data_IF_958600156665
#
_entry.id   IF_958600156665
#
_cell.length_a   1.000
_cell.length_b   1.000
_cell.length_c   1.000
_cell.angle_alpha   90.00
_cell.angle_beta   90.00
_cell.angle_gamma   90.00
#
_symmetry.space_group_name_H-M   'P 1'
#
loop_
_entity.id
_entity.type
_entity.pdbx_description
1 polymer ?
#
# COMPACT_ATOMS: atom_id res chain seq x y z
N UNK A 1 10.55 5.40 -10.31
CA UNK A 1 10.37 7.01 -10.75
C UNK A 1 11.88 7.04 -10.64
N UNK A 2 12.67 6.91 -10.44
CA UNK A 2 14.23 7.09 -10.71
C UNK A 2 14.38 6.75 -12.20
N UNK A 3 14.17 6.05 -12.78
CA UNK A 3 14.29 4.77 -13.73
C UNK A 3 13.40 5.48 -15.05
N UNK A 4 12.36 6.53 -14.91
CA UNK A 4 11.70 6.99 -15.67
C UNK A 4 11.82 8.70 -16.05
N UNK A 5 12.88 9.25 -15.09
CA UNK A 5 13.54 10.46 -15.01
C UNK A 5 15.23 10.34 -16.02
N UNK A 6 15.56 9.16 -15.45
CA UNK A 6 16.84 8.33 -16.31
C UNK A 6 16.28 8.31 -17.92
N UNK A 7 15.30 7.76 -18.55
CA UNK A 7 15.08 7.75 -19.41
C UNK A 7 14.77 8.93 -20.10
N UNK A 8 13.79 9.53 -19.58
CA UNK A 8 13.43 11.11 -19.95
C UNK A 8 15.11 11.73 -20.19
N UNK A 9 15.78 12.08 -19.42
CA UNK A 9 17.50 12.63 -19.43
C UNK A 9 17.76 11.78 -20.44
N UNK A 10 17.85 10.49 -21.32
CA UNK A 10 18.65 9.53 -22.03
C UNK A 10 18.19 10.41 -23.78
N UNK A 11 16.78 10.43 -23.53
CA UNK A 11 15.95 10.95 -24.90
C UNK A 11 16.35 12.38 -25.03
N UNK A 12 16.25 12.73 -24.15
CA UNK A 12 16.70 14.76 -24.04
C UNK A 12 18.26 14.76 -24.83
N UNK A 13 19.13 14.31 -24.12
CA UNK A 13 20.60 13.72 -24.40
C UNK A 13 20.68 13.75 -26.00
N UNK A 14 19.65 12.67 -26.23
CA UNK A 14 19.96 12.14 -27.57
C UNK A 14 20.02 13.27 -28.40
N UNK A 15 18.13 13.37 -28.36
CA UNK A 15 17.65 14.63 -29.16
C UNK A 15 18.53 16.16 -29.36
N UNK A 16 19.06 16.33 -28.30
CA UNK A 16 20.79 17.19 -28.27
C UNK A 16 21.62 17.12 -29.05
N UNK A 17 22.20 15.79 -29.19
CA UNK A 17 23.19 15.23 -29.82
C UNK A 17 22.88 15.41 -31.13
N UNK A 18 21.34 15.01 -31.83
CA UNK A 18 21.22 14.97 -32.82
C UNK A 18 20.93 16.32 -33.56
N UNK A 19 20.34 17.33 -32.46
CA UNK A 19 20.34 18.58 -33.21
C UNK A 19 21.53 19.58 -33.33
N UNK A 20 22.89 19.25 -32.56
CA UNK A 20 23.97 19.68 -32.52
C UNK A 20 25.01 19.19 -33.45
N UNK A 21 24.61 18.47 -33.97
CA UNK A 21 25.56 17.17 -35.26
C UNK A 21 25.44 18.34 -35.91
N UNK A 22 26.35 18.88 -37.04
CA UNK A 22 26.93 19.30 -38.30
C UNK A 22 27.42 18.31 -39.07
N UNK A 23 27.14 18.68 -40.35
CA UNK A 23 28.18 17.47 -41.27
C UNK A 23 27.09 16.16 -41.89
N UNK A 24 27.90 15.32 -42.12
CA UNK A 24 27.49 14.23 -42.68
C UNK A 24 27.49 13.32 -41.55
N UNK A 25 26.17 12.58 -41.05
CA UNK A 25 26.42 12.14 -40.03
C UNK A 25 26.51 10.39 -40.06
N UNK A 26 27.15 9.93 -41.30
CA UNK A 26 27.14 8.76 -41.17
C UNK A 26 28.83 8.35 -41.20
N UNK A 27 29.39 9.52 -41.16
CA UNK A 27 31.04 9.88 -41.21
C UNK A 27 31.48 9.46 -39.80
N UNK A 28 31.06 10.25 -38.96
CA UNK A 28 30.73 10.56 -37.71
C UNK A 28 30.57 9.16 -36.71
N UNK A 29 31.61 8.62 -36.68
CA UNK A 29 31.44 7.39 -36.02
C UNK A 29 31.83 7.34 -34.16
N UNK A 30 31.78 8.56 -33.53
CA UNK A 30 31.48 8.66 -32.51
C UNK A 30 30.30 8.88 -32.20
N UNK A 31 29.55 9.62 -33.04
CA UNK A 31 27.88 9.65 -32.93
C UNK A 31 27.57 8.36 -32.73
N UNK A 32 28.03 7.81 -34.14
CA UNK A 32 27.08 6.74 -34.35
C UNK A 32 27.18 5.21 -33.15
N UNK A 33 28.30 5.73 -32.53
CA UNK A 33 29.16 4.63 -30.72
C UNK A 33 27.82 5.03 -29.94
N UNK A 34 27.65 6.60 -29.34
CA UNK A 34 27.24 7.09 -28.62
C UNK A 34 25.46 6.89 -28.88
N UNK A 35 25.03 6.75 -29.94
CA UNK A 35 23.83 6.70 -30.23
C UNK A 35 23.10 5.09 -30.25
N UNK A 36 24.25 4.39 -30.58
CA UNK A 36 24.03 2.59 -30.11
C UNK A 36 24.03 2.43 -28.89
N UNK A 37 25.07 3.31 -28.05
CA UNK A 37 25.12 3.33 -26.50
C UNK A 37 23.26 3.56 -25.93
N UNK A 38 23.18 4.81 -26.44
CA UNK A 38 21.85 5.32 -25.41
C UNK A 38 20.67 4.85 -25.75
N UNK A 39 21.20 4.23 -26.88
CA UNK A 39 19.95 3.49 -27.46
C UNK A 39 19.86 1.77 -26.93
N UNK A 40 21.00 0.97 -26.60
CA UNK A 40 21.02 -0.04 -25.53
C UNK A 40 20.50 0.33 -23.83
N UNK A 41 21.20 1.46 -23.51
CA UNK A 41 20.60 1.92 -22.44
C UNK A 41 19.50 2.03 -22.04
N UNK A 42 18.07 2.94 -23.32
CA UNK A 42 17.36 2.94 -22.85
C UNK A 42 16.37 1.77 -23.12
N UNK A 43 16.86 1.20 -24.24
CA UNK A 43 16.08 -0.48 -24.15
C UNK A 43 15.86 -1.25 -22.79
N UNK A 44 17.38 -1.30 -22.31
CA UNK A 44 17.03 -1.93 -20.94
C UNK A 44 16.37 -1.31 -19.41
N UNK A 45 16.64 0.03 -19.46
CA UNK A 45 15.70 0.76 -18.93
C UNK A 45 14.02 0.74 -19.30
N UNK A 46 13.80 0.57 -20.82
CA UNK A 46 12.34 0.25 -20.95
C UNK A 46 11.51 -1.20 -20.31
N UNK A 47 12.87 -2.05 -20.71
CA UNK A 47 12.79 -4.06 -20.23
C UNK A 47 12.20 -3.62 -18.72
N UNK A 48 13.29 -2.97 -17.94
CA UNK A 48 13.06 -2.72 -16.53
C UNK A 48 11.75 -2.20 -15.90
N UNK A 49 11.46 -1.42 -16.78
CA UNK A 49 10.22 -0.25 -16.51
C UNK A 49 9.00 -1.17 -16.80
N UNK A 50 8.79 -1.91 -17.60
CA UNK A 50 7.39 -3.13 -17.79
C UNK A 50 7.66 -4.35 -16.79
N UNK A 51 8.88 -4.87 -16.24
CA UNK A 51 8.94 -5.62 -15.74
C UNK A 51 8.38 -5.32 -13.93
N UNK A 52 8.98 -3.98 -13.82
CA UNK A 52 8.49 -3.59 -12.90
C UNK A 52 7.06 -3.20 -12.78
N UNK A 53 6.20 -2.57 -14.07
CA UNK A 53 5.08 -2.47 -14.43
C UNK A 53 4.33 -3.81 -13.88
N UNK A 54 4.52 -4.62 -14.64
CA UNK A 54 4.16 -6.45 -14.09
C UNK A 54 3.99 -6.78 -12.76
N UNK A 55 5.28 -6.36 -11.81
CA UNK A 55 5.16 -6.50 -10.72
C UNK A 55 4.15 -5.48 -9.61
N UNK A 56 4.15 -4.57 -9.92
CA UNK A 56 3.32 -3.62 -9.43
C UNK A 56 2.00 -4.22 -9.52
N UNK A 57 1.57 -4.64 -11.07
CA UNK A 57 -0.29 -4.84 -10.69
C UNK A 57 -0.14 -6.11 -9.80
N UNK A 58 1.12 -7.08 -9.76
CA UNK A 58 0.66 -8.35 -9.14
C UNK A 58 0.59 -8.23 -7.60
N UNK A 59 1.55 -7.13 -6.99
CA UNK A 59 1.74 -6.40 -5.67
C UNK A 59 0.13 -6.03 -5.22
N UNK A 60 -0.16 -5.00 -6.39
CA UNK A 60 -1.47 -4.51 -5.69
C UNK A 60 -2.74 -5.77 -5.42
N UNK A 61 -2.68 -6.37 -6.57
CA UNK A 61 -3.50 -7.61 -6.22
C UNK A 61 -3.38 -8.31 -4.79
N UNK A 62 -2.38 -8.34 -4.63
CA UNK A 62 -2.24 -8.83 -3.19
C UNK A 62 -2.48 -8.20 -1.93
N UNK A 63 -2.52 -6.89 -2.27
CA UNK A 63 -2.70 -6.05 -1.46
C UNK A 63 -3.65 -5.40 -1.33
N UNK A 64 -4.65 -5.48 -2.31
CA UNK A 64 -5.66 -5.33 -2.31
C UNK A 64 -6.88 -6.34 -1.75
N UNK A 65 -6.48 -7.12 -1.60
CA UNK A 65 -7.06 -9.22 -1.27
C UNK A 65 -7.16 -8.61 0.37
N UNK A 66 -6.49 -7.98 0.90
CA UNK A 66 -6.39 -7.43 2.66
C UNK A 66 -6.94 -6.20 2.69
N UNK A 67 -7.09 -5.21 1.89
CA UNK A 67 -7.66 -3.79 1.73
C UNK A 67 -8.85 -3.68 2.39
N UNK A 68 -10.22 -4.73 2.35
CA UNK A 68 -11.14 -5.27 3.56
C UNK A 68 -11.41 -5.04 4.73
N UNK A 69 -10.14 -5.73 5.17
CA UNK A 69 -10.14 -5.80 7.03
C UNK A 69 -9.00 -4.39 7.35
N UNK A 70 -8.50 -3.35 6.50
CA UNK A 70 -8.09 -2.54 6.85
C UNK A 70 -9.23 -1.26 6.79
N UNK A 71 -10.44 -1.93 6.02
CA UNK A 71 -11.38 -0.66 5.81
C UNK A 71 -12.11 -0.94 7.55
N UNK A 72 -12.14 -2.47 7.70
CA UNK A 72 -13.23 -2.39 8.78
C UNK A 72 -11.79 -1.97 10.23
N UNK A 73 -10.88 -2.26 9.99
CA UNK A 73 -10.19 -1.58 11.24
C UNK A 73 -9.88 -0.12 11.48
N UNK A 74 -9.94 0.44 10.24
CA UNK A 74 -10.36 2.39 10.27
C UNK A 74 -11.86 2.43 10.86
N UNK A 75 -12.46 1.75 10.40
CA UNK A 75 -14.24 1.89 10.69
C UNK A 75 -13.78 1.71 12.28
N UNK A 76 -13.58 0.46 12.63
CA UNK A 76 -13.71 0.42 14.56
C UNK A 76 -13.11 1.42 15.13
N UNK A 77 -11.84 1.91 14.83
CA UNK A 77 -11.04 2.79 15.14
C UNK A 77 -12.05 4.47 15.40
N UNK A 78 -12.37 4.67 14.66
CA UNK A 78 -13.60 5.84 14.41
C UNK A 78 -14.38 5.85 15.65
N UNK A 79 -15.24 4.35 15.18
CA UNK A 79 -16.52 3.87 16.12
C UNK A 79 -15.95 4.08 17.88
N UNK A 80 -14.88 3.76 18.03
CA UNK A 80 -14.29 3.51 19.39
C UNK A 80 -14.03 4.46 20.08
N UNK A 81 -12.74 5.57 18.99
CA UNK A 81 -12.59 7.51 19.11
C UNK A 81 -14.16 7.94 19.61
N UNK A 82 -14.99 8.02 19.18
CA UNK A 82 -16.46 8.35 18.99
C UNK A 82 -17.19 8.20 20.09
N UNK A 83 -16.42 7.25 20.92
CA UNK A 83 -17.28 7.06 22.39
C UNK A 83 -17.32 8.04 23.53
N UNK A 84 -16.20 9.00 23.47
CA UNK A 84 -15.48 10.12 24.12
C UNK A 84 -16.61 10.86 24.29
N UNK A 85 -17.87 11.21 22.90
CA UNK A 85 -18.87 11.68 23.08
C UNK A 85 -19.84 11.37 23.99
N UNK A 86 -20.18 10.21 24.22
CA UNK A 86 -21.02 9.84 25.26
C UNK A 86 -20.25 9.90 26.70
N UNK A 87 -18.63 9.57 26.89
CA UNK A 87 -18.91 10.17 27.97
C UNK A 87 -17.12 10.21 27.54
N UNK A 88 -16.62 12.08 28.08
CA UNK A 88 -15.28 12.39 28.05
C UNK A 88 -14.07 11.29 28.64
N UNK A 89 -14.46 10.43 29.05
CA UNK A 89 -12.97 9.61 29.70
C UNK A 89 -13.25 8.02 28.56
N UNK A 90 -14.37 7.98 28.36
CA UNK A 90 -14.13 6.92 26.87
C UNK A 90 -13.26 7.12 25.52
N UNK A 91 -11.91 7.69 26.50
CA UNK A 91 -10.43 7.51 25.06
C UNK A 91 -9.75 6.16 25.27
N UNK A 92 -9.41 5.65 23.54
CA UNK A 92 -8.52 4.87 23.43
C UNK A 92 -7.76 5.43 22.47
N UNK A 93 -6.29 5.51 22.63
CA UNK A 93 -5.01 5.74 21.98
C UNK A 93 -5.02 4.73 20.98
N UNK A 94 -4.81 5.75 19.36
CA UNK A 94 -4.30 4.83 18.14
C UNK A 94 -3.25 3.66 18.38
N UNK A 95 -2.61 3.79 19.27
CA UNK A 95 -0.77 3.20 19.97
C UNK A 95 -1.69 1.93 20.60
N UNK A 96 -3.00 1.96 21.45
CA UNK A 96 -3.28 0.73 21.67
C UNK A 96 -4.37 -0.22 20.77
N UNK A 97 -5.14 0.39 19.96
CA UNK A 97 -5.98 -0.23 18.81
C UNK A 97 -4.49 -1.13 18.22
N UNK A 98 -4.12 -0.18 17.72
CA UNK A 98 -3.03 -1.02 16.83
C UNK A 98 -2.26 -1.90 17.58
N UNK A 99 -1.97 -2.25 18.86
CA UNK A 99 -1.75 -3.15 19.69
C UNK A 99 -2.73 -4.65 19.20
N UNK A 100 -4.10 -3.71 19.61
CA UNK A 100 -5.10 -4.97 19.54
C UNK A 100 -5.28 -5.12 18.09
N UNK A 101 -5.23 -4.69 16.56
CA UNK A 101 -5.19 -5.19 15.51
C UNK A 101 -3.76 -6.13 15.01
N UNK A 102 -2.47 -5.53 15.85
CA UNK A 102 -1.37 -6.73 15.39
C UNK A 102 -2.33 -7.99 15.98
N UNK A 103 -1.97 -8.15 17.22
CA UNK A 103 -2.66 -9.37 17.97
C UNK A 103 -3.75 -9.94 17.50
N UNK A 104 -4.41 -9.38 16.51
CA UNK A 104 -5.63 -10.14 15.91
C UNK A 104 -4.98 -10.73 14.44
N UNK A 105 -3.48 -10.21 13.75
CA UNK A 105 -3.14 -10.87 12.85
C UNK A 105 -2.22 -12.08 13.52
N UNK A 106 -2.02 -11.71 14.16
CA UNK A 106 -1.15 -13.23 14.88
C UNK A 106 -1.71 -14.12 15.57
N UNK A 107 -3.42 -14.17 15.24
CA UNK A 107 -4.33 -15.42 15.53
C UNK A 107 -3.74 -16.23 13.96
N UNK A 108 -3.28 -17.55 14.39
CA UNK A 108 -2.81 -18.65 13.52
C UNK A 108 -4.32 -18.93 12.97
N UNK A 109 -4.00 -18.89 11.51
CA UNK A 109 -5.28 -19.23 10.43
C UNK A 109 -4.20 -20.70 10.12
N UNK A 110 -5.13 -21.43 9.56
CA UNK A 110 -4.87 -23.32 8.98
C UNK A 110 -5.38 -22.75 7.80
N UNK A 111 -6.51 -22.01 7.20
CA UNK A 111 -6.96 -21.90 6.51
C UNK A 111 -6.24 -21.98 5.08
N UNK A 112 -6.38 -21.83 3.83
CA UNK A 112 -5.68 -21.82 2.54
C UNK A 112 -6.23 -20.77 1.60
N UNK A 113 -7.56 -20.23 1.52
CA UNK A 113 -8.16 -19.40 0.83
C UNK A 113 -8.27 -17.66 1.53
N UNK A 114 -7.98 -16.91 1.05
CA UNK A 114 -7.48 -15.73 1.45
C UNK A 114 -9.46 -14.81 2.10
N UNK A 115 -10.14 -15.25 1.84
CA UNK A 115 -11.41 -15.01 1.93
C UNK A 115 -12.14 -15.47 3.42
N UNK A 116 -11.73 -16.58 3.48
CA UNK A 116 -11.77 -17.70 5.02
C UNK A 116 -11.13 -16.87 6.25
N UNK A 117 -9.86 -16.70 5.69
CA UNK A 117 -8.74 -15.93 6.44
C UNK A 117 -9.31 -14.83 7.10
N UNK A 118 -9.65 -13.66 5.76
CA UNK A 118 -10.29 -12.33 5.79
C UNK A 118 -11.72 -12.30 6.85
N UNK A 119 -12.44 -13.26 7.05
CA UNK A 119 -13.53 -13.29 7.89
C UNK A 119 -13.07 -14.04 9.07
N UNK A 120 -12.47 -14.83 9.41
CA UNK A 120 -12.05 -15.26 10.59
C UNK A 120 -10.99 -13.86 11.56
N UNK A 121 -10.09 -13.14 10.57
CA UNK A 121 -9.61 -12.24 11.36
C UNK A 121 -10.64 -11.37 11.19
N UNK A 122 -11.67 -11.06 10.58
CA UNK A 122 -12.74 -10.01 11.65
C UNK A 122 -13.27 -10.07 12.56
N UNK A 123 -13.91 -11.29 12.86
CA UNK A 123 -14.33 -12.18 13.75
C UNK A 123 -13.62 -11.68 15.27
N UNK A 124 -12.39 -12.33 14.72
CA UNK A 124 -11.39 -12.01 15.91
C UNK A 124 -11.01 -10.80 16.29
N UNK A 125 -10.80 -9.90 15.04
CA UNK A 125 -11.26 -8.10 15.44
C UNK A 125 -11.71 -7.48 15.95
N UNK A 126 -13.19 -7.96 16.21
CA UNK A 126 -14.30 -7.75 16.39
C UNK A 126 -14.39 -8.39 18.21
N UNK A 127 -13.92 -9.13 18.25
CA UNK A 127 -14.21 -9.87 19.65
C UNK A 127 -12.89 -8.96 20.52
N UNK A 128 -11.63 -9.03 19.94
CA UNK A 128 -10.85 -8.70 20.57
C UNK A 128 -11.14 -6.97 20.59
N UNK A 129 -11.45 -6.11 19.74
CA UNK A 129 -11.64 -5.05 20.14
C UNK A 129 -13.07 -4.67 20.96
N UNK A 130 -14.14 -5.09 20.90
CA UNK A 130 -15.14 -4.87 22.25
C UNK A 130 -14.84 -6.00 23.34
N UNK A 131 -13.85 -6.82 23.58
CA UNK A 131 -13.58 -7.32 24.82
C UNK A 131 -12.64 -6.41 25.51
N UNK A 132 -12.18 -5.37 24.85
CA UNK A 132 -11.15 -4.12 25.24
C UNK A 132 -11.63 -3.22 25.78
N UNK A 133 -12.27 -2.59 25.07
CA UNK A 133 -13.22 -1.56 25.48
C UNK A 133 -14.55 -1.81 26.45
N UNK A 134 -15.18 -3.11 26.17
CA UNK A 134 -16.11 -2.69 26.95
C UNK A 134 -15.33 -3.00 28.65
N UNK A 135 -14.35 -3.49 28.74
CA UNK A 135 -13.82 -2.97 30.07
C UNK A 135 -13.76 -1.84 30.49
N UNK A 136 -13.51 -0.79 29.67
CA UNK A 136 -13.41 0.30 29.99
C UNK A 136 -14.79 1.27 30.28
N UNK A 137 -15.83 0.53 29.80
CA UNK A 137 -16.93 1.14 29.66
C UNK A 137 -18.02 1.34 30.65
N UNK A 138 -18.71 1.64 31.48
CA UNK A 138 -19.79 1.54 32.22
C UNK A 138 -20.87 0.40 32.12
N UNK A 139 -21.53 -0.27 32.28
CA UNK A 139 -22.47 -1.27 31.68
C UNK A 139 -23.90 -0.87 31.23
N UNK A 140 -24.01 0.20 30.75
CA UNK A 140 -25.12 0.96 30.00
C UNK A 140 -24.57 1.48 29.10
N UNK A 141 -23.49 1.39 28.69
CA UNK A 141 -23.17 1.60 27.20
C UNK A 141 -22.28 0.68 26.60
N UNK A 142 -22.11 -0.07 27.22
CA UNK A 142 -21.94 -1.61 26.95
C UNK A 142 -22.83 -2.15 25.47
N UNK A 143 -23.99 -1.60 25.85
CA UNK A 143 -25.29 -2.46 24.72
C UNK A 143 -25.39 -1.27 23.30
N UNK A 144 -24.89 -0.01 23.47
CA UNK A 144 -24.37 0.74 22.79
C UNK A 144 -23.16 0.29 21.89
N UNK A 145 -22.21 0.18 22.41
CA UNK A 145 -21.22 -0.23 21.75
C UNK A 145 -21.01 -1.65 21.00
N UNK A 146 -21.91 -2.95 21.23
CA UNK A 146 -22.29 -3.80 20.74
C UNK A 146 -23.29 -3.51 19.22
N UNK A 147 -24.07 -3.01 19.92
CA UNK A 147 -24.81 -2.24 18.16
C UNK A 147 -24.07 -1.37 17.02
N UNK A 148 -23.23 -0.84 17.62
CA UNK A 148 -22.65 -0.33 16.55
C UNK A 148 -21.31 -0.89 15.98
N UNK A 149 -20.96 -1.91 16.33
CA UNK A 149 -20.26 -2.94 15.95
C UNK A 149 -20.53 -3.91 14.98
N UNK A 150 -22.06 -4.35 15.23
CA UNK A 150 -22.51 -5.57 14.46
C UNK A 150 -22.61 -4.60 13.12
#
# INVERSE_FOLDING_TARGET
>A
EELKVELAALERSLLQSLATSKGNLLENKELLDSLNETKAKSNTITTSLDESHRLQITLDEQRNAYAPIAQRGSTMYFLVRDLAAINHMYQVSLAVFLQIFRRALEWEDHSTDVSSRLAMLNATLVKLVYGYVSRSLFNADRLTLGMHMA
#
